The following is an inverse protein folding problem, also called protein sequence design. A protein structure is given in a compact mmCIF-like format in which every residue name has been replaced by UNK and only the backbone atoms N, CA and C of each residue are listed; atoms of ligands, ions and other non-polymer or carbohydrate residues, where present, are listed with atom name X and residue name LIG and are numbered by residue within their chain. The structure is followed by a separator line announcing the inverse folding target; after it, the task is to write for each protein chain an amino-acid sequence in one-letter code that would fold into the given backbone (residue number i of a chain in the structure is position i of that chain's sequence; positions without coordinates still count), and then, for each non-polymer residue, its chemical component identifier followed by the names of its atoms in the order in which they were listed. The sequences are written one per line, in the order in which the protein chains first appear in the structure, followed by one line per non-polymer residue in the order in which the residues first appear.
data_IF_996839497923
#
_entry.id   IF_996839497923
#
_cell.length_a   1.000
_cell.length_b   1.000
_cell.length_c   1.000
_cell.angle_alpha   90.00
_cell.angle_beta   90.00
_cell.angle_gamma   90.00
#
_symmetry.space_group_name_H-M   'P 1'
#
loop_
_entity.id
_entity.type
_entity.pdbx_description
1 polymer ?
#
# COMPACT_ATOMS: atom_id res chain seq x y z
N UNK A 1 17.66 4.93 0.36
CA UNK A 1 17.11 4.49 -1.05
C UNK A 1 16.75 5.73 -1.15
N UNK A 2 16.38 6.58 -2.48
CA UNK A 2 15.17 7.14 -3.31
C UNK A 2 13.80 6.62 -3.05
N UNK A 3 12.96 7.54 -3.22
CA UNK A 3 11.48 7.22 -3.37
C UNK A 3 11.51 7.04 -5.12
N UNK A 4 10.54 6.01 -5.85
CA UNK A 4 10.65 6.12 -7.15
C UNK A 4 9.44 6.77 -7.38
N UNK A 5 9.58 7.40 -8.69
CA UNK A 5 8.26 8.11 -9.20
C UNK A 5 7.82 7.32 -10.18
N UNK A 6 6.40 7.05 -10.16
CA UNK A 6 6.11 5.77 -10.86
C UNK A 6 5.37 6.60 -11.65
N UNK A 7 5.32 6.36 -12.86
CA UNK A 7 4.25 6.91 -14.15
C UNK A 7 2.65 6.03 -14.06
N UNK A 8 1.58 7.09 -14.07
CA UNK A 8 -0.13 5.97 -13.85
C UNK A 8 -0.53 6.78 -14.70
N UNK A 9 -1.89 5.84 -14.98
CA UNK A 9 -2.98 6.44 -16.10
C UNK A 9 -3.99 5.51 -14.86
N UNK A 10 -5.15 6.23 -14.44
CA UNK A 10 -6.60 6.08 -14.12
C UNK A 10 -7.11 5.68 -15.34
N UNK A 11 -7.54 4.84 -15.22
CA UNK A 11 -8.89 3.96 -16.29
C UNK A 11 -10.46 3.66 -15.71
N UNK A 12 -11.32 3.84 -16.12
CA UNK A 12 -13.07 3.55 -16.08
C UNK A 12 -13.38 5.00 -15.71
N UNK A 13 -14.69 4.91 -15.18
CA UNK A 13 -15.74 5.91 -14.75
C UNK A 13 -16.44 5.10 -12.97
N UNK A 14 -17.08 4.68 -13.35
CA UNK A 14 -17.65 4.26 -11.96
C UNK A 14 -17.23 2.75 -11.13
N UNK A 15 -16.14 2.19 -12.09
CA UNK A 15 -15.24 1.34 -11.45
C UNK A 15 -14.00 1.55 -12.08
N UNK A 16 -12.93 2.22 -11.52
CA UNK A 16 -11.52 2.68 -12.01
C UNK A 16 -10.81 1.39 -11.35
N UNK A 17 -9.74 1.77 -12.16
CA UNK A 17 -8.50 0.85 -12.02
C UNK A 17 -7.46 1.84 -12.16
N UNK A 18 -6.12 2.07 -11.66
CA UNK A 18 -4.48 2.50 -11.83
C UNK A 18 -4.22 1.52 -12.80
N UNK A 19 -3.65 1.52 -14.04
CA UNK A 19 -2.09 0.90 -14.83
C UNK A 19 -1.23 2.03 -14.25
N UNK A 20 0.29 1.19 -13.53
CA UNK A 20 1.31 1.98 -13.00
C UNK A 20 2.49 1.63 -14.38
N UNK A 21 2.84 2.12 -14.51
CA UNK A 21 4.10 1.98 -15.79
C UNK A 21 5.36 2.52 -14.82
N UNK A 22 6.44 0.89 -14.59
CA UNK A 22 7.68 0.48 -13.67
C UNK A 22 8.73 0.41 -14.92
N UNK A 23 9.35 2.20 -14.75
CA UNK A 23 10.80 1.49 -15.24
C UNK A 23 11.53 0.15 -14.89
N UNK A 24 12.80 -0.02 -15.51
CA UNK A 24 13.47 -0.95 -15.10
C UNK A 24 14.23 -0.90 -13.78
N UNK A 25 13.79 -1.52 -12.48
CA UNK A 25 13.99 -1.51 -11.03
C UNK A 25 13.89 -0.72 -10.54
N UNK A 26 11.99 -0.01 -10.87
CA UNK A 26 11.13 0.64 -10.26
C UNK A 26 9.98 -0.76 -9.83
N UNK A 27 10.03 -0.30 -8.63
CA UNK A 27 8.50 -1.17 -7.84
C UNK A 27 7.33 -0.04 -7.35
N UNK A 28 6.48 -0.75 -6.97
CA UNK A 28 4.92 -0.41 -6.92
C UNK A 28 4.48 -1.47 -5.44
N UNK A 29 3.80 -0.95 -4.46
CA UNK A 29 3.51 -1.46 -3.20
C UNK A 29 2.04 -1.23 -3.42
N UNK A 30 1.58 -2.86 -3.51
CA UNK A 30 -0.34 -3.15 -3.72
C UNK A 30 -0.75 -3.22 -2.09
N UNK A 31 -1.70 -3.27 -1.97
CA UNK A 31 -2.91 -3.61 -0.91
C UNK A 31 -2.93 -5.04 -1.49
N UNK A 32 -3.55 -5.88 -0.64
CA UNK A 32 -3.47 -7.40 -0.60
C UNK A 32 -5.25 -7.28 -1.28
N UNK A 33 -4.92 -8.10 -2.80
CA UNK A 33 -5.91 -8.41 -3.58
C UNK A 33 -6.46 -7.84 -4.23
N UNK A 34 -5.60 -6.29 -4.48
CA UNK A 34 -5.53 -5.77 -5.06
C UNK A 34 -5.06 -5.62 -6.88
N UNK A 35 -4.61 -6.23 -6.77
CA UNK A 35 -3.45 -6.92 -8.49
C UNK A 35 -4.96 -6.82 -9.28
N UNK A 36 -4.62 -6.44 -10.71
CA UNK A 36 -5.40 -7.04 -11.60
C UNK A 36 -4.83 -7.53 -13.01
N UNK A 37 -4.34 -6.81 -13.51
CA UNK A 37 -3.04 -7.75 -14.09
C UNK A 37 -1.55 -7.41 -14.14
N UNK A 38 -0.85 -7.86 -14.54
CA UNK A 38 0.57 -7.77 -15.04
C UNK A 38 1.36 -7.92 -16.11
N UNK A 39 2.74 -7.50 -16.96
CA UNK A 39 3.00 -7.77 -17.45
C UNK A 39 4.59 -8.49 -16.99
N UNK A 40 4.33 -9.54 -17.76
CA UNK A 40 5.44 -11.23 -17.46
C UNK A 40 6.86 -9.95 -17.24
N UNK A 41 7.46 -10.26 -16.65
CA UNK A 41 8.96 -9.94 -16.37
C UNK A 41 9.02 -9.18 -14.80
N UNK A 42 7.16 -8.84 -14.27
CA UNK A 42 7.25 -7.67 -13.14
C UNK A 42 7.20 -9.38 -11.65
N UNK A 43 8.37 -8.85 -10.55
CA UNK A 43 8.44 -10.18 -9.75
C UNK A 43 7.40 -9.48 -8.34
N UNK A 44 6.89 -10.62 -7.69
CA UNK A 44 5.82 -10.77 -6.64
C UNK A 44 6.47 -10.77 -5.49
N UNK A 45 6.57 -9.77 -4.53
CA UNK A 45 7.27 -10.38 -3.21
C UNK A 45 5.99 -9.40 -2.35
N UNK A 46 5.24 -10.82 -0.92
CA UNK A 46 4.22 -10.59 -0.04
C UNK A 46 5.49 -10.13 1.47
N UNK A 47 5.33 -9.04 1.65
CA UNK A 47 6.23 -8.30 2.52
C UNK A 47 5.40 -8.04 3.70
N UNK A 48 5.48 -7.97 4.97
CA UNK A 48 5.23 -7.15 6.24
C UNK A 48 4.71 -6.06 6.25
N UNK A 49 4.15 -4.88 6.28
CA UNK A 49 4.09 -3.14 6.06
C UNK A 49 4.04 -2.88 4.38
N UNK A 50 5.47 -2.17 4.25
CA UNK A 50 5.56 -1.54 2.92
C UNK A 50 6.65 -2.44 2.78
N UNK A 51 7.31 -3.26 3.49
CA UNK A 51 8.97 -3.51 2.70
C UNK A 51 10.16 -2.62 3.20
N UNK A 52 10.08 -1.59 3.69
CA UNK A 52 11.13 -0.63 3.48
C UNK A 52 11.86 -0.91 4.95
N UNK A 53 11.00 -1.65 5.88
CA UNK A 53 11.82 -2.16 7.48
C UNK A 53 12.65 -3.26 6.70
N UNK A 54 13.73 -3.01 6.61
CA UNK A 54 15.00 -4.19 6.90
C UNK A 54 14.78 -4.89 8.08
N UNK A 55 14.11 -5.95 8.26
CA UNK A 55 13.99 -7.23 8.68
C UNK A 55 15.07 -7.25 9.91
N UNK A 56 14.94 -6.34 11.08
CA UNK A 56 15.38 -6.65 12.14
C UNK A 56 15.19 -8.43 12.57
N UNK A 57 16.01 -8.75 12.32
CA UNK A 57 15.61 -10.46 12.13
C UNK A 57 15.66 -11.12 13.61
N UNK A 58 14.91 -10.24 14.70
CA UNK A 58 14.78 -10.90 16.01
C UNK A 58 13.49 -11.52 16.28
N UNK A 59 13.40 -12.71 17.04
CA UNK A 59 12.05 -13.09 17.96
C UNK A 59 10.92 -12.35 17.69
N UNK A 60 11.63 -10.81 18.52
CA UNK A 60 10.92 -9.41 19.33
C UNK A 60 10.18 -8.60 17.78
N UNK A 61 10.74 -9.24 16.55
CA UNK A 61 10.18 -8.27 15.47
C UNK A 61 8.98 -9.04 14.91
N UNK A 62 9.19 -10.45 14.97
CA UNK A 62 8.00 -11.23 14.76
C UNK A 62 6.74 -11.41 15.56
N UNK A 63 7.33 -11.30 17.06
CA UNK A 63 6.03 -10.86 18.19
C UNK A 63 5.67 -9.78 18.29
N UNK A 64 6.13 -8.76 17.93
CA UNK A 64 5.43 -7.09 17.59
C UNK A 64 4.79 -7.11 16.69
N UNK A 65 5.21 -8.01 15.06
CA UNK A 65 4.38 -8.05 14.16
C UNK A 65 3.16 -8.78 13.99
N UNK A 66 2.98 -9.97 14.87
CA UNK A 66 2.20 -11.01 15.49
C UNK A 66 1.15 -10.25 16.13
N UNK A 67 1.31 -8.96 17.40
CA UNK A 67 0.75 -8.39 18.21
C UNK A 67 -0.32 -7.41 17.49
N UNK A 68 0.74 -7.38 16.51
CA UNK A 68 0.05 -5.62 15.61
C UNK A 68 -1.20 -6.61 14.63
N UNK A 69 -1.05 -7.24 14.45
CA UNK A 69 -1.98 -8.56 13.39
C UNK A 69 -3.16 -8.88 14.49
N UNK A 70 -3.02 -9.09 15.39
CA UNK A 70 -4.44 -9.59 16.43
C UNK A 70 -5.16 -8.37 16.50
N UNK A 71 -4.02 -6.96 16.44
CA UNK A 71 -5.08 -5.91 17.08
C UNK A 71 -5.75 -5.40 16.26
N UNK A 72 -5.42 -5.73 14.37
CA UNK A 72 -5.71 -5.03 13.15
C UNK A 72 -7.11 -6.49 12.44
N UNK A 73 -7.03 -7.33 13.18
CA UNK A 73 -7.78 -8.28 12.88
C UNK A 73 -7.74 -8.72 10.74
N UNK A 74 -6.73 -7.65 10.61
CA UNK A 74 -6.16 -8.11 9.33
C UNK A 74 -4.91 -7.90 8.83
N UNK A 75 -3.90 -8.48 8.42
CA UNK A 75 -2.76 -8.41 7.95
C UNK A 75 -2.42 -7.25 7.30
N UNK A 76 -1.40 -6.24 8.03
CA UNK A 76 -0.21 -5.07 7.26
C UNK A 76 0.69 -5.46 5.81
N UNK A 77 0.36 -6.79 5.50
CA UNK A 77 0.99 -7.42 4.32
C UNK A 77 0.25 -6.78 2.96
N UNK A 78 1.39 -6.20 2.40
CA UNK A 78 1.40 -5.61 1.14
C UNK A 78 1.95 -6.28 0.07
N UNK A 79 2.10 -6.40 -1.06
CA UNK A 79 2.96 -6.94 -1.85
C UNK A 79 3.24 -6.16 -2.72
N UNK A 80 4.92 -6.00 -3.04
CA UNK A 80 5.72 -4.90 -3.68
C UNK A 80 6.10 -6.07 -5.29
N UNK A 81 5.69 -5.41 -6.39
CA UNK A 81 5.50 -5.43 -7.56
C UNK A 81 6.89 -4.73 -8.60
N UNK A 82 8.19 -5.53 -8.59
CA UNK A 82 9.56 -4.83 -9.02
C UNK A 82 9.50 -5.67 -10.62
N UNK A 83 9.71 -4.09 -11.11
CA UNK A 83 10.17 -4.79 -12.60
C UNK A 83 11.48 -5.07 -12.77
N UNK A 84 11.82 -6.68 -13.18
CA UNK A 84 13.16 -7.22 -13.09
C UNK A 84 13.38 -7.23 -15.43
N UNK A 85 12.45 -6.44 -15.58
CA UNK A 85 12.93 -6.46 -17.04
C UNK A 85 13.82 -5.10 -17.70
N UNK A 86 14.51 -5.58 -18.77
CA UNK A 86 15.21 -4.00 -19.29
C UNK A 86 14.43 -2.87 -19.74
N UNK A 87 13.57 -2.78 -19.96
CA UNK A 87 12.39 -2.43 -20.61
C UNK A 87 11.26 -1.95 -19.16
N UNK A 88 10.17 -1.19 -20.01
CA UNK A 88 8.96 -0.46 -19.08
C UNK A 88 8.38 -1.31 -19.28
N UNK A 89 7.35 -1.73 -18.12
CA UNK A 89 6.39 -2.61 -17.64
C UNK A 89 5.13 -2.19 -16.75
N UNK A 90 3.95 -3.02 -16.96
CA UNK A 90 2.88 -2.40 -16.87
C UNK A 90 2.23 -2.96 -15.57
N UNK A 91 1.75 -3.20 -14.40
CA UNK A 91 0.84 -3.36 -13.09
C UNK A 91 -0.72 -2.45 -13.45
N UNK A 92 -1.05 -3.18 -12.94
CA UNK A 92 -2.44 -2.15 -13.29
C UNK A 92 -3.27 -2.93 -11.33
N UNK A 93 -4.06 -1.88 -10.96
CA UNK A 93 -4.79 -2.43 -9.51
C UNK A 93 -5.78 -1.60 -9.59
N UNK A 94 -7.42 -2.11 -9.17
CA UNK A 94 -8.39 -2.13 -8.68
C UNK A 94 -8.77 -2.47 -7.72
N UNK A 95 -9.81 -1.67 -7.00
CA UNK A 95 -10.62 -2.06 -5.67
C UNK A 95 -11.75 -3.43 -5.97
N UNK A 96 -12.01 -4.02 -5.38
CA UNK A 96 -12.65 -5.11 -5.12
C UNK A 96 -14.37 -4.14 -5.34
N UNK A 97 -14.57 -2.84 -5.42
CA UNK A 97 -15.89 -2.13 -5.31
C UNK A 97 -16.06 -0.80 -5.66
N UNK A 98 -17.13 -0.75 -6.59
CA UNK A 98 -16.77 0.56 -7.33
C UNK A 98 -16.84 2.04 -6.22
N UNK A 99 -16.23 2.62 -7.07
CA UNK A 99 -15.23 4.06 -6.43
C UNK A 99 -14.65 4.97 -7.50
N UNK A 100 -14.12 5.59 -6.77
CA UNK A 100 -13.10 6.58 -7.56
C UNK A 100 -11.36 6.47 -7.10
N UNK A 101 -10.91 6.51 -7.83
CA UNK A 101 -9.21 6.29 -7.44
C UNK A 101 -8.96 8.13 -7.42
N UNK A 102 -8.26 8.27 -6.31
CA UNK A 102 -7.40 9.78 -5.66
C UNK A 102 -5.96 9.48 -5.65
N UNK A 103 -5.51 10.21 -7.12
CA UNK A 103 -3.44 10.29 -6.75
C UNK A 103 -3.34 10.85 -5.74
N UNK A 104 -2.47 10.65 -4.68
CA UNK A 104 -1.97 11.93 -3.44
C UNK A 104 -0.34 11.43 -4.01
N UNK A 105 0.08 13.05 -3.85
CA UNK A 105 1.25 13.07 -3.62
C UNK A 105 1.76 13.70 -2.35
N UNK A 106 2.06 13.15 -1.64
CA UNK A 106 2.63 13.07 0.30
C UNK A 106 3.65 13.96 0.46
N UNK A 107 4.55 14.73 -0.78
CA UNK A 107 4.81 15.80 -0.53
C UNK A 107 4.37 17.40 -0.53
N UNK A 108 2.76 16.90 -1.35
CA UNK A 108 1.93 18.38 -1.30
C UNK A 108 0.80 18.40 0.16
N UNK A 109 1.32 17.24 0.67
CA UNK A 109 0.40 16.70 1.95
C UNK A 109 1.43 17.16 3.27
N UNK A 110 2.15 17.43 3.22
CA UNK A 110 3.25 17.72 4.36
C UNK A 110 3.71 16.81 4.44
N UNK A 111 4.26 15.63 3.55
CA UNK A 111 5.00 14.06 3.98
C UNK A 111 3.28 12.99 4.47
N UNK A 112 2.90 13.32 4.99
CA UNK A 112 2.13 12.02 5.89
C UNK A 112 0.51 12.59 5.44
N UNK A 113 -0.09 11.20 5.21
CA UNK A 113 -1.50 11.10 5.04
C UNK A 113 -2.35 10.13 5.88
N UNK A 114 -3.18 10.26 6.78
CA UNK A 114 -4.02 9.47 7.06
C UNK A 114 -4.99 9.27 6.79
N UNK A 115 -5.68 7.90 6.70
CA UNK A 115 -6.71 7.22 6.16
C UNK A 115 -7.27 6.08 6.60
N UNK A 116 -8.48 6.09 6.40
CA UNK A 116 -9.19 4.94 6.58
C UNK A 116 -8.30 3.20 6.13
N UNK A 117 -8.46 2.34 6.93
CA UNK A 117 -7.52 0.95 5.89
C UNK A 117 -7.68 0.59 5.19
N UNK A 118 -9.13 0.76 4.49
CA UNK A 118 -9.45 0.30 3.47
C UNK A 118 -9.36 1.20 1.62
N UNK A 119 -9.10 1.94 2.31
CA UNK A 119 -8.77 3.30 1.55
C UNK A 119 -7.64 3.16 0.51
N UNK A 120 -6.82 2.62 1.20
CA UNK A 120 -5.11 2.66 0.19
C UNK A 120 -5.10 1.35 -0.93
N UNK A 121 -5.00 1.99 -2.04
CA UNK A 121 -4.97 0.81 -3.15
C UNK A 121 -3.25 0.28 -3.45
N UNK A 122 -2.81 1.44 -3.91
CA UNK A 122 -1.11 1.44 -4.02
C UNK A 122 -0.24 2.67 -3.77
N UNK A 123 0.78 2.18 -4.18
CA UNK A 123 1.71 3.62 -4.06
C UNK A 123 3.35 3.03 -4.33
N UNK A 124 4.19 4.26 -4.88
CA UNK A 124 5.49 4.17 -5.35
C UNK A 124 6.19 3.76 -4.44
N UNK A 125 7.51 2.64 -4.53
CA UNK A 125 7.84 2.27 -3.62
C UNK A 125 8.61 3.35 -2.56
N UNK A 126 8.50 3.07 -1.26
CA UNK A 126 9.28 4.20 -0.88
C UNK A 126 8.90 5.36 -0.04
N UNK A 127 7.46 4.93 0.12
CA UNK A 127 6.07 5.22 0.42
C UNK A 127 6.09 4.45 1.81
N UNK A 128 6.11 4.95 3.50
CA UNK A 128 5.86 3.90 3.64
C UNK A 128 4.52 3.65 4.48
N UNK A 129 4.27 2.35 4.75
CA UNK A 129 2.43 2.28 5.94
C UNK A 129 3.11 1.66 6.88
N UNK A 130 2.02 2.69 7.43
CA UNK A 130 2.08 2.29 9.23
C UNK A 130 0.41 2.48 9.77
N UNK A 131 0.36 2.13 11.22
CA UNK A 131 -0.75 1.94 11.90
C UNK A 131 -0.35 3.30 12.87
N UNK A 132 -1.97 4.12 12.62
CA UNK A 132 -2.62 4.98 13.32
C UNK A 132 -3.52 4.95 14.08
N UNK A 133 -3.31 4.87 15.23
CA UNK A 133 -4.50 4.50 16.27
C UNK A 133 -5.13 6.24 16.31
N UNK A 134 -6.14 6.11 16.06
CA UNK A 134 -7.11 7.10 16.62
C UNK A 134 -7.29 6.75 18.84
N UNK A 135 -7.23 8.20 19.60
CA UNK A 135 -7.17 7.67 20.99
C UNK A 135 -8.36 8.34 21.55
N UNK A 136 -9.27 8.56 20.41
CA UNK A 136 -10.66 9.35 20.61
C UNK A 136 -11.66 7.58 20.93
N UNK A 137 -12.04 7.59 22.61
CA UNK A 137 -12.82 6.71 22.75
C UNK A 137 -14.33 6.85 22.41
N UNK A 138 -14.77 7.99 21.75
CA UNK A 138 -16.20 7.90 21.19
C UNK A 138 -16.46 7.60 19.72
N UNK A 139 -15.37 7.28 19.06
CA UNK A 139 -15.18 6.67 17.50
C UNK A 139 -15.25 5.11 17.70
N UNK A 140 -14.84 4.41 18.93
CA UNK A 140 -14.70 2.78 18.85
C UNK A 140 -16.36 2.88 19.58
N UNK A 141 -17.18 3.22 19.92
CA UNK A 141 -18.72 2.26 20.68
C UNK A 141 -19.66 2.77 19.01
N UNK A 142 -18.85 3.54 17.94
CA UNK A 142 -20.17 3.37 16.77
C UNK A 142 -19.43 3.34 15.62
N UNK A 143 -18.37 2.65 15.33
CA UNK A 143 -17.75 1.51 14.19
C UNK A 143 -16.42 1.11 14.63
N UNK A 144 -16.67 -0.08 14.44
CA UNK A 144 -15.20 -1.46 15.29
C UNK A 144 -14.14 -1.07 14.11
N UNK A 145 -14.53 -0.45 12.96
CA UNK A 145 -13.28 -0.43 12.66
C UNK A 145 -12.69 1.65 12.42
N UNK A 146 -12.71 2.44 13.47
CA UNK A 146 -13.06 3.40 13.92
C UNK A 146 -11.68 3.85 14.43
N UNK A 147 -10.83 2.70 15.41
CA UNK A 147 -9.50 2.60 15.90
C UNK A 147 -8.09 2.18 15.12
N UNK A 148 -8.22 2.23 13.83
CA UNK A 148 -7.50 1.56 13.14
C UNK A 148 -7.12 2.32 11.82
N UNK A 149 -6.27 3.49 11.82
CA UNK A 149 -6.01 4.13 10.61
C UNK A 149 -4.52 3.49 10.11
N UNK A 150 -4.70 3.66 8.78
CA UNK A 150 -3.27 3.57 7.69
C UNK A 150 -2.74 4.51 7.58
N UNK A 151 -1.29 4.88 8.06
CA UNK A 151 -0.25 5.88 8.21
C UNK A 151 0.27 6.05 6.90
N UNK A 152 0.30 6.68 5.75
CA UNK A 152 1.08 6.66 4.19
C UNK A 152 2.00 8.24 4.50
N UNK A 153 3.72 7.55 4.88
CA UNK A 153 4.83 8.59 4.31
C UNK A 153 5.84 8.64 3.66
#
# INVERSE_FOLDING_TARGET
MGMDVVDYEIKGSEMQFVEVELDPGEAAVGEAGSLMYMDAGITMDTVFGDGSSKQTGGLFGKLLGAGKRLVTGESLFTTVYTNQASSKLRVAFAAPYPGKILPMDLRQLGGTLICQKDAFLCAARGVSLGIHFQQKLSVGFFGGEGFIMQKLE
#
